data_IF_607663151456
#
_entry.id   IF_607663151456
#
_cell.length_a   1.000
_cell.length_b   1.000
_cell.length_c   1.000
_cell.angle_alpha   90.00
_cell.angle_beta   90.00
_cell.angle_gamma   90.00
#
_symmetry.space_group_name_H-M   'P 1'
#
loop_
_entity.id
_entity.type
_entity.pdbx_description
1 polymer ?
#
# COMPACT_ATOMS: atom_id res chain seq x y z
N UNK A 1 -15.90 -8.24 -5.73
CA UNK A 1 -14.83 -7.80 -5.89
C UNK A 1 -14.11 -6.25 -6.36
N UNK A 2 -14.05 -6.04 -4.79
CA UNK A 2 -13.49 -4.79 -5.30
C UNK A 2 -12.37 -4.01 -5.66
N UNK A 3 -12.15 -3.12 -5.96
CA UNK A 3 -11.09 -2.29 -6.93
C UNK A 3 -9.51 -2.85 -6.09
N UNK A 4 -10.15 -2.51 -4.22
CA UNK A 4 -8.66 -3.03 -3.91
C UNK A 4 -8.35 -4.49 -3.91
N UNK A 5 -9.41 -5.25 -4.17
CA UNK A 5 -9.00 -7.20 -4.48
C UNK A 5 -8.09 -7.15 -5.72
N UNK A 6 -8.09 -6.28 -6.64
CA UNK A 6 -7.95 -6.40 -7.81
C UNK A 6 -6.71 -5.49 -7.96
N UNK A 7 -6.22 -4.52 -6.96
CA UNK A 7 -5.35 -3.75 -7.38
C UNK A 7 -3.69 -4.42 -6.25
N UNK A 8 -4.27 -5.53 -5.86
CA UNK A 8 -3.25 -5.95 -4.64
C UNK A 8 -2.91 -6.86 -5.26
N UNK A 9 -1.74 -7.22 -6.13
CA UNK A 9 -0.71 -8.18 -6.31
C UNK A 9 0.15 -8.57 -5.19
N UNK A 10 0.32 -10.03 -4.79
CA UNK A 10 1.10 -9.46 -3.73
C UNK A 10 3.21 -9.46 -4.01
N UNK A 11 3.15 -8.64 -4.76
CA UNK A 11 4.73 -8.47 -5.59
C UNK A 11 4.79 -7.93 -6.61
N UNK A 12 3.62 -8.07 -7.32
CA UNK A 12 4.00 -7.44 -9.34
C UNK A 12 4.73 -6.48 -9.53
N UNK A 13 4.58 -5.25 -8.62
CA UNK A 13 5.21 -4.36 -8.87
C UNK A 13 7.02 -4.48 -8.83
N UNK A 14 7.70 -5.01 -8.38
CA UNK A 14 8.93 -5.61 -8.08
C UNK A 14 9.04 -6.41 -9.48
N UNK A 15 8.47 -7.18 -10.55
CA UNK A 15 8.36 -7.23 -11.53
C UNK A 15 8.92 -6.08 -12.57
N UNK A 16 8.03 -5.02 -12.50
CA UNK A 16 8.26 -3.93 -13.19
C UNK A 16 9.58 -2.81 -12.43
N UNK A 17 9.82 -2.99 -11.49
CA UNK A 17 11.16 -2.31 -11.11
C UNK A 17 12.17 -3.05 -10.21
N UNK A 18 12.78 -4.33 -11.18
CA UNK A 18 13.65 -5.13 -10.70
C UNK A 18 14.90 -4.41 -10.14
N UNK A 19 15.48 -3.15 -10.35
CA UNK A 19 17.01 -2.89 -9.96
C UNK A 19 16.50 -1.89 -8.49
N UNK A 20 15.28 -1.84 -8.02
CA UNK A 20 14.98 -1.63 -6.88
C UNK A 20 15.19 -2.52 -5.71
N UNK A 21 14.94 -3.43 -5.77
CA UNK A 21 15.79 -4.49 -4.82
C UNK A 21 17.20 -4.69 -4.55
N UNK A 22 17.80 -4.16 -5.87
CA UNK A 22 19.23 -4.26 -5.17
C UNK A 22 20.11 -2.59 -5.05
N UNK A 23 19.23 -2.23 -4.85
CA UNK A 23 19.45 -0.85 -3.81
C UNK A 23 19.55 -0.70 -2.26
N UNK A 24 20.51 -0.49 -1.81
CA UNK A 24 20.66 -0.34 -0.09
C UNK A 24 19.81 0.97 0.37
N UNK A 25 19.68 1.46 -0.59
CA UNK A 25 19.13 2.81 0.46
C UNK A 25 17.30 2.87 0.18
N UNK A 26 17.00 1.70 -0.73
CA UNK A 26 15.08 1.38 -0.65
C UNK A 26 14.91 0.22 0.26
N UNK A 27 15.53 -0.04 0.98
CA UNK A 27 15.37 -1.89 1.38
C UNK A 27 14.61 -1.53 2.44
N UNK A 28 14.05 -0.36 3.13
CA UNK A 28 13.10 -0.12 4.17
C UNK A 28 12.18 0.52 3.75
N UNK A 29 11.60 1.26 2.65
CA UNK A 29 10.56 1.10 1.52
C UNK A 29 9.87 0.13 1.17
N UNK A 30 11.39 -1.16 0.43
CA UNK A 30 10.56 -2.16 0.10
C UNK A 30 9.37 -2.99 1.50
N UNK A 31 10.29 -2.98 2.58
CA UNK A 31 10.05 -3.43 3.34
C UNK A 31 8.27 -2.71 4.03
N UNK A 32 8.28 -1.83 3.54
CA UNK A 32 7.24 -1.20 4.20
C UNK A 32 6.00 -0.90 3.46
N UNK A 33 6.25 -1.17 2.07
CA UNK A 33 5.22 -1.57 0.99
C UNK A 33 4.92 -3.07 1.25
N UNK A 34 5.35 -3.70 1.55
CA UNK A 34 5.27 -5.67 1.25
C UNK A 34 4.10 -5.23 2.53
N UNK A 35 4.88 -4.24 3.99
CA UNK A 35 3.59 -4.84 4.72
C UNK A 35 2.52 -3.62 5.04
N UNK A 36 2.41 -2.85 3.89
CA UNK A 36 1.76 -2.01 3.41
C UNK A 36 0.28 -3.37 2.80
N UNK A 37 0.63 -4.06 1.83
CA UNK A 37 0.20 -4.90 0.71
C UNK A 37 -0.65 -5.73 1.62
N UNK A 38 0.17 -6.54 2.85
CA UNK A 38 -0.05 -7.84 3.70
C UNK A 38 -1.19 -6.82 4.28
N UNK A 39 -1.33 -5.66 5.32
CA UNK A 39 -2.64 -4.79 6.21
C UNK A 39 -3.34 -4.82 5.62
N UNK A 40 -3.26 -4.20 3.97
CA UNK A 40 -4.49 -3.74 2.98
C UNK A 40 -5.15 -5.57 2.57
N UNK A 41 -4.37 -6.57 2.31
CA UNK A 41 -4.78 -8.15 2.72
C UNK A 41 -5.55 -7.88 3.87
N UNK A 42 -5.27 -7.62 4.92
CA UNK A 42 -5.77 -8.46 6.41
C UNK A 42 -6.91 -7.33 6.27
N UNK A 43 -7.35 -6.19 5.90
CA UNK A 43 -8.40 -5.59 6.18
C UNK A 43 -9.91 -5.95 5.18
N UNK A 44 -9.30 -6.44 4.10
CA UNK A 44 -10.22 -7.18 2.93
C UNK A 44 -10.88 -8.51 3.86
N UNK A 45 -10.46 -9.07 4.60
CA UNK A 45 -11.20 -9.56 5.29
C UNK A 45 -11.58 -9.44 6.62
N UNK A 46 -11.71 -8.33 7.19
CA UNK A 46 -12.18 -7.95 8.51
C UNK A 46 -14.08 -7.21 8.25
N UNK A 47 -14.25 -7.14 9.24
CA UNK A 47 -15.87 -6.52 9.39
C UNK A 47 -16.07 -6.53 10.96
N UNK A 48 -17.42 -5.40 10.92
CA UNK A 48 -17.57 -4.88 11.90
C UNK A 48 -17.07 -3.88 12.87
N UNK A 49 -17.07 -4.66 13.97
CA UNK A 49 -15.95 -3.53 15.39
C UNK A 49 -14.72 -3.96 14.94
N UNK A 50 -14.47 -4.79 14.37
CA UNK A 50 -12.59 -5.14 13.68
C UNK A 50 -12.32 -4.47 12.63
N UNK A 51 -13.18 -3.67 11.62
CA UNK A 51 -13.02 -3.36 10.13
C UNK A 51 -11.93 -1.90 10.69
N UNK A 52 -12.46 -0.79 11.83
CA UNK A 52 -11.92 0.56 12.26
C UNK A 52 -10.63 0.26 12.36
N UNK A 53 -10.62 -0.37 13.34
CA UNK A 53 -9.02 -0.94 13.82
C UNK A 53 -8.06 -1.08 12.99
N UNK A 54 -8.28 -2.05 11.42
CA UNK A 54 -8.06 -2.50 10.81
C UNK A 54 -8.02 -1.31 10.01
N UNK A 55 -8.35 -0.24 9.74
CA UNK A 55 -8.81 0.86 8.53
C UNK A 55 -7.91 1.72 9.35
N UNK A 56 -7.33 2.15 10.37
CA UNK A 56 -6.21 2.55 11.14
C UNK A 56 -5.03 2.61 11.61
N UNK A 57 -4.44 0.92 11.23
CA UNK A 57 -3.42 0.43 10.92
C UNK A 57 -2.82 0.42 9.33
N UNK A 58 -3.72 -0.03 8.66
CA UNK A 58 -3.99 0.80 6.83
C UNK A 58 -3.58 2.11 7.02
N UNK A 59 -3.98 3.09 7.60
CA UNK A 59 -3.81 4.40 7.15
C UNK A 59 -2.17 5.10 8.11
N UNK A 60 -1.86 4.07 8.93
CA UNK A 60 -0.83 4.30 9.81
C UNK A 60 0.05 3.94 8.92
N UNK A 61 0.30 2.79 7.98
CA UNK A 61 1.14 2.25 7.20
C UNK A 61 1.69 2.73 6.01
N UNK A 62 0.45 3.29 5.24
CA UNK A 62 0.36 4.46 4.52
C UNK A 62 1.35 6.12 4.68
N UNK A 63 1.35 6.23 5.65
CA UNK A 63 1.98 7.31 6.50
C UNK A 63 3.51 6.66 6.18
N UNK A 64 4.01 6.06 6.73
CA UNK A 64 5.24 4.89 6.66
C UNK A 64 5.76 5.14 5.52
N UNK A 65 5.30 4.46 4.22
CA UNK A 65 5.52 4.63 3.17
C UNK A 65 5.84 6.18 2.91
N UNK A 66 4.78 7.30 2.66
CA UNK A 66 5.16 8.12 2.43
C UNK A 66 6.42 9.05 3.39
N UNK A 67 6.52 8.82 4.57
CA UNK A 67 7.78 9.06 5.16
C UNK A 67 9.40 8.59 4.10
N UNK A 68 9.05 7.09 4.47
CA UNK A 68 10.14 6.69 3.64
C UNK A 68 10.40 7.18 1.96
N UNK A 69 8.96 7.37 1.21
CA UNK A 69 9.25 7.71 -0.13
C UNK A 69 9.49 9.35 -0.15
N UNK A 70 9.53 9.84 0.95
CA UNK A 70 10.28 11.13 1.13
C UNK A 70 11.56 11.60 1.50
N UNK A 71 11.98 10.24 1.40
CA UNK A 71 13.88 9.78 1.72
C UNK A 71 14.67 9.63 0.70
N UNK A 72 13.68 9.10 -0.89
CA UNK A 72 14.42 8.95 -1.50
C UNK A 72 14.21 9.81 -2.42
N UNK A 73 15.36 10.36 -3.31
CA UNK A 73 15.08 10.95 -4.89
C UNK A 73 14.57 10.70 -5.65
N UNK A 74 14.20 12.10 -6.28
CA UNK A 74 12.88 11.57 -7.29
C UNK A 74 12.98 10.51 -8.73
N UNK A 75 14.32 9.56 -8.18
CA UNK A 75 14.75 8.95 -9.83
C UNK A 75 13.28 8.14 -10.33
N UNK A 76 13.47 7.89 -11.52
CA UNK A 76 12.13 6.83 -12.36
C UNK A 76 11.95 5.68 -11.81
N UNK A 77 12.80 5.03 -10.94
CA UNK A 77 12.27 3.44 -10.34
C UNK A 77 11.40 3.86 -8.94
N UNK A 78 11.78 4.64 -8.20
CA UNK A 78 11.28 5.53 -7.06
C UNK A 78 9.68 6.36 -8.10
N UNK A 79 9.57 6.83 -8.56
CA UNK A 79 8.42 7.39 -9.52
C UNK A 79 7.43 6.16 -9.70
N UNK A 80 7.37 5.20 -10.08
CA UNK A 80 6.50 3.94 -10.42
C UNK A 80 6.28 3.45 -9.07
N UNK A 81 7.21 3.21 -8.23
CA UNK A 81 6.75 2.86 -6.40
C UNK A 81 5.47 3.62 -6.03
N UNK A 82 6.04 5.49 -6.35
CA UNK A 82 5.16 6.72 -5.40
C UNK A 82 3.99 6.07 -6.85
N UNK A 83 3.55 6.33 -7.98
CA UNK A 83 2.33 5.61 -8.96
C UNK A 83 1.93 4.41 -7.81
N UNK A 84 2.65 3.57 -7.96
CA UNK A 84 1.91 2.24 -7.50
C UNK A 84 1.17 2.32 -6.21
N UNK A 85 1.86 2.81 -5.00
CA UNK A 85 0.88 3.16 -4.21
C UNK A 85 0.54 4.26 -3.91
N UNK A 86 0.23 5.52 -4.66
CA UNK A 86 -1.31 6.08 -5.31
C UNK A 86 -2.41 5.65 -5.50
N UNK A 87 -2.15 4.77 -6.47
CA UNK A 87 -3.02 3.24 -6.78
C UNK A 87 -3.68 2.79 -5.53
N UNK A 88 -2.45 1.81 -4.92
CA UNK A 88 -3.35 1.29 -3.75
C UNK A 88 -4.29 2.08 -2.88
N UNK A 89 -4.07 3.66 -2.54
CA UNK A 89 -4.21 4.12 -1.51
C UNK A 89 -5.52 5.01 -2.21
N UNK A 90 -6.13 5.31 -3.44
CA UNK A 90 -7.07 5.63 -4.22
C UNK A 90 -7.99 3.98 -4.14
N UNK A 91 -7.56 2.68 -4.53
CA UNK A 91 -8.68 1.74 -4.00
C UNK A 91 -9.23 1.73 -2.67
N UNK A 92 -7.89 1.88 -1.97
CA UNK A 92 -8.23 1.49 -0.43
C UNK A 92 -9.36 2.63 0.46
N UNK A 93 -8.66 3.66 -0.43
CA UNK A 93 -10.40 4.84 0.52
C UNK A 93 -11.33 4.73 -0.10
N UNK A 94 -11.56 4.30 -1.38
CA UNK A 94 -12.87 4.03 -2.25
C UNK A 94 -13.55 2.57 -1.17
N UNK A 95 -12.78 1.43 -1.13
CA UNK A 95 -12.81 0.20 0.19
C UNK A 95 -13.48 0.86 1.26
N UNK A 96 -12.43 1.74 1.92
CA UNK A 96 -12.90 2.29 3.00
C UNK A 96 -13.99 3.06 3.03
N UNK A 97 -14.41 3.82 2.15
CA UNK A 97 -16.12 4.44 1.99
C UNK A 97 -17.20 3.90 1.83
N UNK A 98 -16.61 2.72 1.26
CA UNK A 98 -18.15 1.58 0.94
C UNK A 98 -18.20 0.73 2.04
N UNK A 99 -17.16 0.59 2.83
CA UNK A 99 -17.65 -0.20 3.73
C UNK A 99 -17.60 0.42 5.34
N UNK A 100 -17.79 1.61 5.24
CA UNK A 100 -17.80 2.76 6.04
C UNK A 100 -19.68 3.42 6.41
N UNK A 101 -20.16 3.53 4.78
CA UNK A 101 -21.18 4.11 4.43
C UNK A 101 -22.17 3.03 4.47
N UNK A 102 -22.19 1.28 4.31
CA UNK A 102 -22.56 0.45 4.01
C UNK A 102 -23.29 -0.22 4.94
N UNK A 103 -22.72 0.54 6.75
CA UNK A 103 -23.15 -0.28 7.90
C UNK A 103 -23.94 0.75 8.64
#
# INVERSE_FOLDING_TARGET
>A
MSRLEKTLPRGSWFDDAPKLSEREDIGDLVIAVSQLEADLTGVLGRSGRALPAGLRVVDAQFAEVDDELRRLDAETDSQRLRVYVEELRAAYREYAAERTTGD
#
